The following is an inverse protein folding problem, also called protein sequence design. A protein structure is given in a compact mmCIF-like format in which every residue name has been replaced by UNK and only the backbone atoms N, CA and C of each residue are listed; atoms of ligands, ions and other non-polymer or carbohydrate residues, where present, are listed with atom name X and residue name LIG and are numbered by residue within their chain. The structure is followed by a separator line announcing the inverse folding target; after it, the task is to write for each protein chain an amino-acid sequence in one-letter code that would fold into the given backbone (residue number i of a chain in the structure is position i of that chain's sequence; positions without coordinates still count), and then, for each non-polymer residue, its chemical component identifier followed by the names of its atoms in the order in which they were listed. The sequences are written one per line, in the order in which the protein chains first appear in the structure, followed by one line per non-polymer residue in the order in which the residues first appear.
data_IF_896809482863
#
_entry.id   IF_896809482863
#
_cell.length_a   1.000
_cell.length_b   1.000
_cell.length_c   1.000
_cell.angle_alpha   90.00
_cell.angle_beta   90.00
_cell.angle_gamma   90.00
#
_symmetry.space_group_name_H-M   'P 1'
#
loop_
_entity.id
_entity.type
_entity.pdbx_description
1 polymer ?
#
# COMPACT_ATOMS: atom_id res chain seq x y z
N UNK A 1 -16.52 -18.47 -10.50
CA UNK A 1 -16.44 -18.64 -9.13
C UNK A 1 -16.69 -17.07 -8.36
N UNK A 2 -18.08 -16.80 -8.51
CA UNK A 2 -18.49 -15.46 -8.06
C UNK A 2 -18.96 -15.45 -6.50
N UNK A 3 -19.37 -16.66 -5.82
CA UNK A 3 -19.54 -16.34 -4.30
C UNK A 3 -18.23 -16.43 -4.09
N UNK A 4 -17.45 -16.99 -4.29
CA UNK A 4 -15.58 -17.01 -3.49
C UNK A 4 -14.87 -15.33 -3.99
N UNK A 5 -15.26 -15.03 -4.88
CA UNK A 5 -14.93 -13.58 -5.04
C UNK A 5 -15.28 -12.60 -3.90
N UNK A 6 -17.17 -12.70 -4.09
CA UNK A 6 -17.70 -12.33 -3.20
C UNK A 6 -17.40 -12.06 -1.94
N UNK A 7 -17.09 -13.36 -0.94
CA UNK A 7 -16.24 -14.12 0.21
C UNK A 7 -14.91 -13.16 0.57
N UNK A 8 -14.28 -13.04 -0.85
CA UNK A 8 -12.73 -12.83 -0.70
C UNK A 8 -12.72 -11.06 -0.37
N UNK A 9 -13.74 -10.38 -0.96
CA UNK A 9 -14.15 -8.72 -0.75
C UNK A 9 -14.52 -8.74 0.78
N UNK A 10 -16.02 -9.29 1.11
CA UNK A 10 -16.16 -9.15 2.46
C UNK A 10 -14.68 -9.80 3.67
N UNK A 11 -14.12 -10.81 3.26
CA UNK A 11 -13.09 -10.49 4.23
C UNK A 11 -11.63 -9.58 4.12
N UNK A 12 -11.51 -8.77 3.34
CA UNK A 12 -11.16 -7.62 2.81
C UNK A 12 -11.77 -6.33 3.17
N UNK A 13 -12.96 -6.46 3.34
CA UNK A 13 -13.42 -5.22 3.94
C UNK A 13 -13.63 -5.66 5.73
N UNK A 14 -13.38 -7.02 6.14
CA UNK A 14 -13.78 -6.54 7.60
C UNK A 14 -12.11 -6.03 7.89
N UNK A 15 -11.12 -6.41 7.26
CA UNK A 15 -9.70 -5.93 7.19
C UNK A 15 -9.61 -4.62 7.50
N UNK A 16 -10.36 -3.71 6.46
CA UNK A 16 -10.39 -2.13 6.62
C UNK A 16 -11.60 -1.76 7.79
N UNK A 17 -12.42 -2.60 8.56
CA UNK A 17 -13.54 -2.55 9.40
C UNK A 17 -12.45 -2.22 10.86
N UNK A 18 -12.26 -3.40 10.69
CA UNK A 18 -10.54 -3.86 12.19
C UNK A 18 -9.63 -3.04 12.06
N UNK A 19 -9.12 -2.73 11.16
CA UNK A 19 -7.52 -1.82 11.11
C UNK A 19 -7.68 -0.41 9.90
N UNK A 20 -8.69 -0.40 9.49
CA UNK A 20 -9.28 1.11 8.91
C UNK A 20 -8.34 1.11 7.53
N UNK A 21 -8.01 -0.26 7.38
CA UNK A 21 -7.03 -0.40 5.66
C UNK A 21 -6.93 -1.83 5.35
N UNK A 22 -6.83 -2.19 4.02
CA UNK A 22 -6.27 -3.72 4.10
C UNK A 22 -4.77 -3.74 3.93
N UNK A 23 -4.43 -4.35 4.95
CA UNK A 23 -3.25 -4.79 5.35
C UNK A 23 -2.25 -5.92 3.94
N UNK A 24 -0.95 -5.40 3.93
CA UNK A 24 -0.28 -6.25 2.76
C UNK A 24 -0.99 -7.75 2.48
N UNK A 25 -1.19 -8.45 4.09
CA UNK A 25 -1.75 -9.65 4.20
C UNK A 25 -1.92 -10.09 5.52
N UNK A 26 -2.65 -11.03 5.84
CA UNK A 26 -3.33 -11.19 7.41
C UNK A 26 -2.82 -11.91 8.11
N UNK A 27 -1.30 -11.27 8.31
CA UNK A 27 -0.78 -11.65 9.48
C UNK A 27 0.08 -10.16 10.51
N UNK A 28 0.18 -10.23 11.58
CA UNK A 28 0.47 -8.99 12.68
C UNK A 28 1.28 -8.03 11.90
N UNK A 29 2.30 -8.95 11.29
CA UNK A 29 4.26 -7.96 10.93
C UNK A 29 3.56 -7.16 9.91
N UNK A 30 2.08 -7.24 9.16
CA UNK A 30 2.13 -6.09 8.03
C UNK A 30 0.86 -4.78 8.57
N UNK A 31 0.54 -5.11 9.92
CA UNK A 31 0.04 -3.88 9.81
C UNK A 31 0.66 -2.68 10.03
N UNK A 32 1.82 -2.39 9.27
CA UNK A 32 2.33 -1.06 9.70
C UNK A 32 2.25 -0.71 7.60
N UNK A 33 1.68 -1.71 6.59
CA UNK A 33 1.64 -1.48 5.57
C UNK A 33 0.37 -2.07 4.77
N UNK A 34 -0.12 -1.07 3.47
CA UNK A 34 -0.83 -1.78 3.13
C UNK A 34 -0.45 -2.48 1.75
N UNK A 35 -1.13 -2.36 0.18
CA UNK A 35 -1.10 -2.82 -0.66
C UNK A 35 -1.78 -2.27 -1.52
N UNK A 36 -1.09 -2.40 -3.20
CA UNK A 36 -2.53 -1.83 -4.31
C UNK A 36 -4.00 -1.81 -4.10
N UNK A 37 -4.77 -0.86 -4.07
CA UNK A 37 -5.82 -0.84 -3.55
C UNK A 37 -7.02 -1.34 -4.52
N UNK A 38 -7.03 -2.84 -4.58
CA UNK A 38 -7.90 -3.27 -5.87
C UNK A 38 -9.31 -3.12 -5.03
N UNK A 39 -9.76 -2.78 -4.13
CA UNK A 39 -11.28 -3.29 -3.09
C UNK A 39 -12.54 -2.96 -4.19
N UNK A 40 -12.52 -1.47 -4.40
CA UNK A 40 -13.09 -0.50 -5.41
C UNK A 40 -13.48 -0.96 -6.65
N UNK A 41 -12.53 -1.87 -7.28
CA UNK A 41 -11.97 -2.37 -9.08
C UNK A 41 -12.96 -3.94 -8.84
N UNK A 42 -12.48 -4.40 -7.94
CA UNK A 42 -13.17 -5.77 -6.93
C UNK A 42 -14.60 -5.86 -7.32
N UNK A 43 -14.83 -4.81 -6.55
CA UNK A 43 -16.34 -4.59 -5.82
C UNK A 43 -17.25 -4.24 -7.71
N UNK A 44 -16.80 -3.12 -8.18
CA UNK A 44 -17.42 -2.72 -9.51
C UNK A 44 -17.12 -3.67 -10.59
N UNK A 45 -16.31 -4.73 -10.75
CA UNK A 45 -16.25 -5.64 -11.43
C UNK A 45 -17.00 -7.07 -11.05
N UNK A 46 -17.44 -7.31 -10.23
CA UNK A 46 -18.34 -8.21 -9.58
C UNK A 46 -19.68 -8.06 -9.58
N UNK A 47 -20.36 -6.33 -9.58
CA UNK A 47 -21.17 -6.07 -9.50
C UNK A 47 -21.54 -5.31 -11.26
N UNK A 48 -20.65 -5.45 -12.14
CA UNK A 48 -20.52 -5.13 -13.43
C UNK A 48 -21.05 -6.56 -13.99
N UNK A 49 -20.29 -7.98 -13.37
CA UNK A 49 -20.03 -9.32 -13.67
C UNK A 49 -21.89 -9.34 -13.82
N UNK A 50 -22.18 -10.10 -15.46
CA UNK A 50 -23.59 -10.49 -15.24
C UNK A 50 -23.93 -12.02 -15.03
N UNK A 51 -23.01 -12.07 -14.13
CA UNK A 51 -23.05 -13.71 -13.49
C UNK A 51 -24.41 -13.91 -12.72
N UNK A 52 -25.14 -13.42 -12.37
CA UNK A 52 -26.76 -12.97 -11.78
C UNK A 52 -27.87 -12.67 -13.01
N UNK A 53 -28.75 -12.70 -13.00
CA UNK A 53 -30.29 -12.12 -13.89
C UNK A 53 -30.16 -10.58 -13.29
N UNK A 54 -30.21 -10.66 -11.97
CA UNK A 54 -30.41 -9.01 -11.51
C UNK A 54 -29.22 -8.42 -10.66
N UNK A 55 -28.76 -7.47 -10.95
CA UNK A 55 -27.54 -6.94 -9.86
C UNK A 55 -27.83 -6.94 -8.49
N UNK A 56 -26.62 -6.97 -8.17
CA UNK A 56 -27.39 -7.02 -6.50
C UNK A 56 -26.74 -5.68 -6.16
N UNK A 57 -27.50 -5.43 -5.63
CA UNK A 57 -27.77 -3.46 -5.30
C UNK A 57 -27.14 -3.70 -3.44
N UNK A 58 -27.66 -5.01 -2.91
CA UNK A 58 -27.66 -5.50 -1.49
C UNK A 58 -25.79 -5.40 -1.00
N UNK A 59 -25.22 -6.22 -1.88
CA UNK A 59 -23.70 -6.08 -1.35
C UNK A 59 -23.34 -4.85 -1.98
N UNK A 60 -23.59 -3.79 -2.87
CA UNK A 60 -23.20 -2.84 -2.95
C UNK A 60 -23.31 -1.94 -1.92
N UNK A 61 -24.46 -1.72 -1.68
CA UNK A 61 -25.00 -0.84 -0.86
C UNK A 61 -24.34 -1.35 0.82
N UNK A 62 -23.71 -2.76 0.95
CA UNK A 62 -22.92 -3.21 1.95
C UNK A 62 -21.34 -2.79 1.99
N UNK A 63 -21.05 -2.50 0.62
CA UNK A 63 -19.31 -2.42 0.50
C UNK A 63 -19.37 -0.75 0.59
N UNK A 64 -19.82 -0.15 -0.11
CA UNK A 64 -20.00 1.29 -0.03
C UNK A 64 -19.44 2.55 1.10
N UNK A 65 -19.91 2.22 2.00
CA UNK A 65 -19.16 2.88 3.93
C UNK A 65 -17.53 1.76 3.63
N UNK A 66 -17.39 1.06 3.11
CA UNK A 66 -16.07 0.62 3.76
C UNK A 66 -15.10 1.00 2.62
N UNK A 67 -15.77 1.09 1.62
CA UNK A 67 -15.06 1.47 0.05
C UNK A 67 -14.54 2.73 0.59
N UNK A 68 -15.24 4.05 0.75
CA UNK A 68 -14.81 4.91 1.71
C UNK A 68 -14.30 5.23 2.53
N UNK A 69 -14.27 4.02 3.61
CA UNK A 69 -12.94 4.23 4.76
C UNK A 69 -11.43 3.90 4.24
N UNK A 70 -11.47 2.89 2.91
CA UNK A 70 -10.08 2.89 2.13
C UNK A 70 -9.85 4.06 1.26
N UNK A 71 -10.30 4.26 0.67
CA UNK A 71 -10.43 6.51 0.23
C UNK A 71 -9.80 7.12 1.21
N UNK A 72 -10.33 7.30 2.42
CA UNK A 72 -10.05 7.96 3.70
C UNK A 72 -8.73 7.44 4.02
N UNK A 73 -7.90 6.18 4.27
CA UNK A 73 -6.63 5.67 4.81
C UNK A 73 -5.98 6.40 3.87
N UNK A 74 -5.98 6.47 2.52
CA UNK A 74 -5.15 6.50 1.15
C UNK A 74 -4.94 8.50 1.40
N UNK A 75 -6.11 8.82 1.39
CA UNK A 75 -5.85 10.91 1.95
C UNK A 75 -5.35 10.99 2.78
N UNK A 76 -5.68 10.24 3.99
CA UNK A 76 -4.89 10.53 5.07
C UNK A 76 -3.35 10.36 5.64
N UNK A 77 -2.89 9.03 4.58
CA UNK A 77 -2.16 8.49 5.27
C UNK A 77 -0.87 7.78 3.74
N UNK A 78 -1.52 8.67 2.97
CA UNK A 78 -0.46 8.04 1.76
C UNK A 78 -0.76 9.46 0.35
N UNK A 79 -1.43 10.38 0.88
CA UNK A 79 -1.50 11.65 0.19
C UNK A 79 -0.60 12.72 0.15
N UNK A 80 0.44 13.24 -0.47
CA UNK A 80 1.51 13.99 -0.53
C UNK A 80 1.57 14.86 -1.45
N UNK A 81 1.61 16.21 -1.12
CA UNK A 81 2.36 17.38 -1.93
C UNK A 81 3.83 17.15 -2.52
N UNK A 82 3.17 17.46 -4.06
CA UNK A 82 4.80 16.85 -4.94
C UNK A 82 5.00 18.19 -5.78
N UNK A 83 6.35 19.18 -5.54
CA UNK A 83 6.61 19.91 -6.65
C UNK A 83 7.55 19.64 -7.41
N UNK A 84 6.80 19.84 -8.67
CA UNK A 84 7.96 19.72 -9.71
C UNK A 84 9.13 20.70 -10.13
N UNK A 85 10.52 20.14 -10.29
CA UNK A 85 11.74 20.89 -9.62
C UNK A 85 11.53 21.74 -11.14
N UNK A 86 11.06 21.28 -12.69
CA UNK A 86 11.46 21.61 -13.57
C UNK A 86 9.87 23.06 -13.54
N UNK A 87 8.66 22.32 -13.43
CA UNK A 87 7.95 23.87 -13.58
C UNK A 87 7.45 24.63 -12.39
N UNK A 88 7.91 24.24 -11.34
CA UNK A 88 7.17 24.83 -10.26
C UNK A 88 5.86 24.51 -9.73
N UNK A 89 5.02 23.97 -10.78
CA UNK A 89 4.26 23.37 -10.56
C UNK A 89 3.68 22.36 -9.31
N UNK A 90 2.37 22.33 -8.81
CA UNK A 90 2.57 21.69 -7.12
C UNK A 90 1.04 20.56 -7.65
N UNK A 91 1.22 19.41 -7.30
CA UNK A 91 0.47 17.90 -7.58
C UNK A 91 0.18 17.47 -6.16
N UNK A 92 -0.67 17.30 -5.91
CA UNK A 92 -1.19 16.00 -4.88
C UNK A 92 -1.05 14.66 -5.25
N UNK A 93 -0.49 13.59 -4.57
CA UNK A 93 -0.03 12.96 -5.44
C UNK A 93 -0.25 10.95 -3.95
N UNK A 94 -0.76 10.26 -4.88
CA UNK A 94 0.07 9.17 -3.66
C UNK A 94 0.76 8.36 -3.76
N UNK A 95 1.54 7.91 -2.61
CA UNK A 95 3.04 7.48 -2.48
C UNK A 95 2.93 6.46 -1.87
N UNK A 96 2.94 4.91 -2.24
CA UNK A 96 3.38 3.93 -1.40
C UNK A 96 4.40 4.27 -0.07
N UNK A 97 3.97 3.78 1.30
CA UNK A 97 4.90 4.32 2.44
C UNK A 97 4.54 3.36 3.54
N UNK A 98 5.63 2.77 4.21
CA UNK A 98 5.23 2.28 5.24
C UNK A 98 6.23 2.52 6.52
N UNK A 99 4.92 2.51 7.46
CA UNK A 99 5.74 3.04 8.67
C UNK A 99 6.72 1.95 9.19
N UNK A 100 7.94 1.94 8.72
CA UNK A 100 9.20 0.99 9.55
C UNK A 100 9.88 1.38 9.82
N UNK A 101 10.59 1.46 10.84
CA UNK A 101 11.95 1.57 10.81
C UNK A 101 13.06 0.38 11.28
N UNK A 102 12.43 -1.04 11.42
CA UNK A 102 13.02 -1.81 11.67
C UNK A 102 13.19 -3.02 10.48
N UNK A 103 14.12 -3.69 10.41
CA UNK A 103 13.98 -4.81 9.48
C UNK A 103 12.55 -5.59 9.23
N UNK A 104 12.18 -6.12 8.42
CA UNK A 104 11.11 -6.43 7.92
C UNK A 104 11.31 -8.18 8.50
N UNK A 105 9.76 -8.78 9.43
CA UNK A 105 9.82 -9.78 10.20
C UNK A 105 9.91 -11.02 9.17
N UNK A 106 9.41 -10.96 8.25
CA UNK A 106 9.55 -11.63 7.09
C UNK A 106 10.54 -11.97 6.26
N UNK A 107 11.61 -11.41 6.56
CA UNK A 107 12.82 -11.24 5.37
C UNK A 107 14.05 -10.40 6.22
N UNK A 108 13.96 -10.83 8.08
CA UNK A 108 14.97 -10.27 8.85
C UNK A 108 16.60 -10.13 8.36
N UNK A 109 16.89 -11.49 8.07
CA UNK A 109 18.44 -12.00 7.66
C UNK A 109 18.60 -11.12 6.78
N UNK A 110 17.62 -11.35 5.35
CA UNK A 110 18.09 -10.50 4.27
C UNK A 110 18.25 -8.84 4.15
N UNK A 111 17.12 -8.29 5.16
CA UNK A 111 17.46 -6.61 5.34
C UNK A 111 18.61 -6.35 6.23
N UNK A 112 19.15 -7.04 7.26
CA UNK A 112 19.75 -7.50 8.25
C UNK A 112 21.37 -7.66 6.94
N UNK A 113 21.75 -8.39 6.87
CA UNK A 113 22.63 -8.89 5.62
C UNK A 113 22.57 -7.60 4.79
N UNK A 114 21.78 -6.86 4.13
CA UNK A 114 21.94 -5.78 3.19
C UNK A 114 21.94 -4.39 4.08
N UNK A 115 22.37 -4.37 5.29
CA UNK A 115 22.24 -3.01 5.68
C UNK A 115 23.77 -3.27 6.96
N UNK A 116 24.24 -4.17 6.85
CA UNK A 116 25.62 -4.48 7.22
C UNK A 116 26.76 -2.98 7.40
N UNK A 117 26.62 -2.61 6.06
CA UNK A 117 27.46 -1.31 6.20
C UNK A 117 26.94 -0.21 6.13
N UNK A 118 25.92 0.22 6.48
CA UNK A 118 25.22 1.55 6.54
C UNK A 118 25.16 1.92 7.64
N UNK A 119 25.29 3.36 8.20
CA UNK A 119 24.77 4.02 9.14
C UNK A 119 23.75 3.91 10.11
N UNK A 120 23.44 4.15 11.11
CA UNK A 120 22.10 4.02 11.45
C UNK A 120 21.01 4.57 10.93
N UNK A 121 21.26 5.87 10.72
CA UNK A 121 20.47 6.72 9.59
C UNK A 121 19.95 6.21 8.23
N UNK A 122 21.34 5.53 7.51
CA UNK A 122 20.34 5.21 6.63
C UNK A 122 19.93 3.68 6.41
N UNK A 123 19.77 3.00 7.46
CA UNK A 123 19.54 2.11 7.60
C UNK A 123 18.10 2.19 8.17
N UNK A 124 17.77 2.80 8.95
CA UNK A 124 16.39 3.79 9.13
C UNK A 124 15.34 4.18 7.70
N UNK A 125 16.21 4.57 7.37
CA UNK A 125 15.67 4.68 5.37
C UNK A 125 15.51 3.80 4.56
N UNK A 126 16.89 2.80 4.44
CA UNK A 126 16.98 1.53 4.19
C UNK A 126 15.52 0.72 4.46
N UNK A 127 15.03 0.55 5.42
CA UNK A 127 14.40 -0.30 6.01
C UNK A 127 13.18 0.05 6.02
N UNK A 128 12.84 1.20 5.67
CA UNK A 128 10.94 2.34 5.21
C UNK A 128 11.54 1.79 4.14
N UNK A 129 12.17 1.99 2.95
CA UNK A 129 12.00 1.93 1.55
C UNK A 129 11.91 0.89 1.07
N UNK A 130 12.44 -0.42 1.94
CA UNK A 130 11.98 -2.21 1.32
C UNK A 130 10.57 -2.11 1.81
N UNK A 131 9.87 -1.86 2.85
CA UNK A 131 9.04 -2.00 3.33
C UNK A 131 8.19 -1.33 2.48
N UNK A 132 8.15 -0.30 2.46
CA UNK A 132 7.11 0.45 1.16
C UNK A 132 7.12 -0.09 -0.35
N UNK A 133 8.64 -0.44 -0.51
CA UNK A 133 8.80 -1.27 -1.80
C UNK A 133 7.61 -2.30 -1.71
N UNK A 134 7.61 -3.26 -0.50
CA UNK A 134 6.59 -4.50 -0.34
C UNK A 134 5.29 -3.98 -0.38
N UNK A 135 5.03 -2.73 0.19
CA UNK A 135 4.11 -2.10 0.36
C UNK A 135 3.05 -2.13 -1.74
N UNK A 136 4.21 -1.75 -2.53
CA UNK A 136 3.86 -1.55 -3.84
C UNK A 136 3.97 -3.17 -4.82
N UNK A 137 3.76 -4.41 -4.03
CA UNK A 137 4.45 -5.42 -4.56
C UNK A 137 5.52 -5.99 -5.29
N UNK A 138 6.33 -4.17 -5.53
CA UNK A 138 7.48 -4.41 -6.62
C UNK A 138 9.10 -4.57 -5.50
N UNK A 139 9.00 -5.27 -4.08
CA UNK A 139 9.92 -5.68 -3.73
C UNK A 139 11.32 -6.55 -4.18
N UNK A 140 10.98 -6.93 -5.05
CA UNK A 140 12.07 -8.08 -6.22
C UNK A 140 12.60 -6.89 -7.27
N UNK A 141 12.43 -5.64 -7.25
CA UNK A 141 13.01 -4.59 -8.45
C UNK A 141 13.87 -4.31 -7.36
N UNK A 142 13.74 -3.99 -5.98
CA UNK A 142 14.70 -3.53 -4.95
C UNK A 142 15.99 -4.52 -4.65
N UNK A 143 15.33 -5.88 -4.49
CA UNK A 143 16.68 -6.84 -4.27
C UNK A 143 17.48 -7.08 -5.48
N UNK A 144 17.07 -6.82 -6.74
CA UNK A 144 18.07 -7.55 -8.28
C UNK A 144 18.64 -6.11 -8.39
N UNK A 145 18.63 -4.84 -7.80
CA UNK A 145 19.51 -3.35 -8.32
C UNK A 145 20.40 -3.20 -7.20
N UNK A 146 21.80 -3.44 -6.93
CA UNK A 146 22.49 -2.93 -6.42
C UNK A 146 22.39 -1.43 -6.80
N UNK A 147 21.78 -0.73 -7.16
CA UNK A 147 21.95 0.49 -7.60
C UNK A 147 22.16 1.48 -6.63
N UNK A 148 23.51 2.31 -6.08
CA UNK A 148 24.07 3.25 -5.31
C UNK A 148 23.55 4.42 -5.68
N UNK A 149 22.44 4.72 -6.71
CA UNK A 149 21.43 5.68 -6.76
C UNK A 149 20.27 5.18 -6.53
N UNK A 150 19.40 4.70 -5.10
CA UNK A 150 17.93 4.85 -4.69
C UNK A 150 17.65 6.21 -5.15
N UNK A 151 16.70 5.94 -6.35
CA UNK A 151 15.79 7.42 -6.08
C UNK A 151 14.66 6.95 -5.07
N UNK A 152 15.02 7.65 -3.98
CA UNK A 152 13.73 6.94 -3.08
C UNK A 152 12.11 7.13 -3.56
N UNK A 153 11.38 6.20 -2.98
CA UNK A 153 9.99 6.97 -3.40
C UNK A 153 9.58 7.95 -2.21
N UNK A 154 10.36 7.99 -1.34
CA UNK A 154 10.22 9.32 -0.81
C UNK A 154 10.79 10.97 -1.03
N UNK A 155 11.67 10.69 -2.35
CA UNK A 155 12.39 11.95 -2.84
C UNK A 155 11.47 12.04 -3.72
N UNK A 156 10.39 12.80 -3.55
CA UNK A 156 9.29 13.72 -4.36
C UNK A 156 9.99 15.01 -3.13
N UNK A 157 10.55 15.59 -3.56
CA UNK A 157 10.99 17.06 -2.43
C UNK A 157 9.75 17.32 -1.64
N UNK A 158 8.88 16.61 -0.59
CA UNK A 158 8.03 17.12 -0.13
C UNK A 158 8.96 18.34 1.34
N UNK A 159 8.83 19.31 0.89
CA UNK A 159 9.28 20.61 1.73
C UNK A 159 8.77 20.26 2.59
N UNK A 160 9.18 20.08 3.70
CA UNK A 160 8.88 20.10 5.52
C UNK A 160 8.08 21.45 5.49
N UNK A 161 7.10 22.08 5.85
CA UNK A 161 6.91 23.53 6.27
C UNK A 161 6.50 22.91 7.92
#
# INVERSE_FOLDING_TARGET
MYETAKRMMRNLALMIEKFGFIPNGGRVYYLRRSQPPLLTAMVYEYYESNHTRVKDNNFLKEMLPVLEKEVEFWDTRRNVTVKDPNTGEIYQAYRYFAESNVPRPESFKEDMASSVNMTDEEKIFFYQSVASAAESEFSQVFSGRQETNLVPTTTVNASQQ
#
